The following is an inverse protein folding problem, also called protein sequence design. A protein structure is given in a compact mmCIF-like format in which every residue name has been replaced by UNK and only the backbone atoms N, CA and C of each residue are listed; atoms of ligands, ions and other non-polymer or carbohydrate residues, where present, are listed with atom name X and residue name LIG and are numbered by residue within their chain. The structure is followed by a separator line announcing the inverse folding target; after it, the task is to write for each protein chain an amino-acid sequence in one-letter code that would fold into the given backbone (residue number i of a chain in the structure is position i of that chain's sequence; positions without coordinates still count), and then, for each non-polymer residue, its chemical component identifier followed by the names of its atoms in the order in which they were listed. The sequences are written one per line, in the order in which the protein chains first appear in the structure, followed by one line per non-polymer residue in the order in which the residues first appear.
data_IF_231785665457
#
_entry.id   IF_231785665457
#
_cell.length_a   1.000
_cell.length_b   1.000
_cell.length_c   1.000
_cell.angle_alpha   90.00
_cell.angle_beta   90.00
_cell.angle_gamma   90.00
#
_symmetry.space_group_name_H-M   'P 1'
#
loop_
_entity.id
_entity.type
_entity.pdbx_description
1 polymer ?
#
# COMPACT_ATOMS: atom_id res chain seq x y z
N UNK A 1 15.77 -26.59 43.33
CA UNK A 1 17.37 -26.39 42.97
C UNK A 1 17.57 -26.36 41.59
N UNK A 2 17.14 -25.20 41.22
CA UNK A 2 17.76 -25.43 39.23
C UNK A 2 18.96 -24.87 39.35
N UNK A 3 19.96 -25.07 38.60
CA UNK A 3 21.16 -24.83 38.10
C UNK A 3 21.10 -23.64 37.47
N UNK A 4 21.37 -22.25 37.65
CA UNK A 4 22.39 -21.62 37.43
C UNK A 4 23.09 -21.65 36.37
N UNK A 5 22.74 -21.56 34.93
CA UNK A 5 23.47 -21.14 34.03
C UNK A 5 24.47 -19.60 33.45
N UNK A 6 25.57 -19.87 34.35
CA UNK A 6 26.57 -18.29 34.06
C UNK A 6 26.73 -18.10 32.02
N UNK A 7 25.34 -17.32 31.87
CA UNK A 7 26.07 -16.39 30.84
C UNK A 7 27.17 -15.54 31.18
N UNK A 8 28.44 -16.33 30.22
CA UNK A 8 29.42 -15.63 29.78
C UNK A 8 29.23 -14.20 29.30
N UNK A 9 29.63 -13.14 30.07
CA UNK A 9 29.45 -11.87 29.55
C UNK A 9 30.32 -12.00 28.27
N UNK A 10 30.47 -11.79 27.49
CA UNK A 10 31.40 -11.54 26.16
C UNK A 10 31.87 -9.88 26.45
N UNK A 11 32.92 -9.57 26.81
CA UNK A 11 33.68 -8.39 26.65
C UNK A 11 33.51 -7.30 25.70
N UNK A 12 32.92 -6.30 26.04
CA UNK A 12 33.11 -5.21 24.78
C UNK A 12 34.08 -4.95 23.91
N UNK A 13 34.60 -5.19 22.71
CA UNK A 13 35.58 -5.26 21.76
C UNK A 13 35.75 -3.72 21.26
N UNK A 14 36.26 -3.20 22.18
CA UNK A 14 36.72 -1.88 21.30
C UNK A 14 37.02 -1.71 19.88
N UNK A 15 36.93 -0.68 19.34
CA UNK A 15 36.91 -0.98 18.19
C UNK A 15 36.17 0.24 16.99
N UNK A 16 34.81 0.86 17.47
CA UNK A 16 34.24 1.71 16.67
C UNK A 16 34.34 2.73 16.83
N UNK A 17 34.68 3.97 15.64
CA UNK A 17 34.47 5.27 15.76
C UNK A 17 33.36 5.98 16.10
N UNK A 18 33.80 6.92 16.65
CA UNK A 18 32.46 7.73 17.43
C UNK A 18 31.11 7.96 16.77
N UNK A 19 30.42 7.84 17.25
CA UNK A 19 29.05 8.14 16.44
C UNK A 19 29.11 9.24 15.68
N UNK A 20 29.87 10.17 15.74
CA UNK A 20 30.31 11.54 15.17
C UNK A 20 30.53 11.40 13.51
N UNK A 21 31.72 10.20 13.32
CA UNK A 21 32.12 9.90 12.08
C UNK A 21 30.91 9.70 10.94
N UNK A 22 30.17 8.64 11.44
CA UNK A 22 28.78 8.08 10.46
C UNK A 22 27.98 9.43 9.92
N UNK A 23 28.00 10.50 10.28
CA UNK A 23 27.39 11.69 9.68
C UNK A 23 27.40 12.34 8.46
N UNK A 24 28.68 11.92 7.84
CA UNK A 24 29.37 12.68 6.19
C UNK A 24 28.68 11.16 5.25
N UNK A 25 27.71 10.08 5.26
CA UNK A 25 27.23 9.27 4.20
C UNK A 25 25.91 9.34 4.38
N UNK A 26 25.49 10.17 4.75
CA UNK A 26 23.95 9.99 4.65
C UNK A 26 23.20 11.41 4.26
N UNK A 27 24.06 12.16 2.71
CA UNK A 27 23.00 13.05 1.59
C UNK A 27 22.20 12.38 0.97
N UNK A 28 21.41 11.67 1.90
CA UNK A 28 20.37 11.36 0.87
C UNK A 28 19.02 12.18 1.65
N UNK A 29 18.75 13.19 0.94
CA UNK A 29 17.15 13.86 1.24
C UNK A 29 16.82 14.52 2.84
N UNK A 30 16.51 15.69 2.84
CA UNK A 30 16.03 16.54 4.45
C UNK A 30 14.83 15.50 5.13
N UNK A 31 15.05 14.52 5.69
CA UNK A 31 14.27 13.87 6.52
C UNK A 31 14.30 14.34 7.67
N UNK A 32 13.53 15.10 8.79
CA UNK A 32 13.41 15.61 9.58
C UNK A 32 13.57 14.57 10.65
N UNK A 33 14.93 14.28 11.56
CA UNK A 33 15.36 13.69 12.73
C UNK A 33 16.00 14.08 14.23
N UNK A 34 15.64 13.60 14.82
CA UNK A 34 16.06 13.69 16.00
C UNK A 34 17.47 12.94 16.57
N UNK A 35 18.60 13.27 17.22
CA UNK A 35 19.53 12.32 17.70
C UNK A 35 19.68 11.86 18.97
N UNK A 36 19.28 10.61 19.19
CA UNK A 36 18.79 9.77 20.47
C UNK A 36 20.25 9.19 21.00
N UNK A 37 20.85 9.56 21.57
CA UNK A 37 22.29 8.81 22.16
C UNK A 37 21.87 7.53 22.79
N UNK A 38 21.01 7.28 23.81
CA UNK A 38 20.53 6.36 24.27
C UNK A 38 19.44 5.22 23.76
N UNK A 39 19.30 5.61 22.53
CA UNK A 39 18.08 4.62 21.83
C UNK A 39 19.03 3.24 21.55
N UNK A 40 18.15 2.41 22.88
CA UNK A 40 18.86 0.82 22.30
C UNK A 40 17.33 -0.27 22.17
N UNK A 41 18.09 -0.66 21.34
CA UNK A 41 16.98 -1.81 20.64
C UNK A 41 17.16 -3.33 21.39
N UNK A 42 15.93 -3.76 21.59
CA UNK A 42 15.53 -5.23 22.20
C UNK A 42 16.46 -6.53 21.99
N UNK A 43 16.74 -6.60 20.89
CA UNK A 43 17.77 -7.21 20.31
C UNK A 43 19.73 -7.13 20.39
N UNK A 44 20.08 -7.85 20.89
CA UNK A 44 21.41 -7.73 20.85
C UNK A 44 22.10 -7.62 19.02
N UNK A 45 21.71 -8.22 18.44
CA UNK A 45 22.51 -8.61 17.16
C UNK A 45 23.20 -6.94 16.15
N UNK A 46 22.53 -6.13 16.90
CA UNK A 46 22.39 -4.41 16.22
C UNK A 46 24.30 -4.09 16.48
N UNK A 47 24.67 -3.86 15.50
CA UNK A 47 25.95 -3.16 15.55
C UNK A 47 26.32 -2.14 15.49
N UNK A 48 25.63 -0.89 15.07
CA UNK A 48 25.83 0.09 14.55
C UNK A 48 24.61 1.33 15.09
N UNK A 49 24.59 1.63 13.54
CA UNK A 49 23.10 2.57 13.80
C UNK A 49 21.64 1.83 14.14
N UNK A 50 20.99 2.37 15.13
CA UNK A 50 19.66 2.34 15.19
C UNK A 50 18.81 3.38 14.99
N UNK A 51 17.46 2.99 14.88
CA UNK A 51 16.37 3.96 14.17
C UNK A 51 14.50 3.57 14.72
N UNK A 52 14.23 4.44 14.94
CA UNK A 52 12.47 4.28 15.23
C UNK A 52 11.83 5.42 14.64
N UNK A 53 11.31 4.84 13.86
CA UNK A 53 9.57 6.19 13.43
C UNK A 53 8.46 6.01 14.74
N UNK A 54 8.21 7.01 15.18
CA UNK A 54 7.81 7.18 16.32
C UNK A 54 6.27 7.31 15.29
N UNK A 55 5.30 7.02 15.78
CA UNK A 55 3.66 7.40 15.38
C UNK A 55 3.47 8.54 16.17
N UNK A 56 1.97 9.11 15.78
CA UNK A 56 1.44 10.14 16.81
C UNK A 56 1.02 10.01 18.11
N UNK A 57 0.94 8.40 18.22
CA UNK A 57 0.50 8.41 19.91
C UNK A 57 1.45 8.79 20.59
N UNK A 58 1.78 9.32 21.77
CA UNK A 58 2.67 9.36 22.56
C UNK A 58 2.49 8.35 23.78
N UNK A 59 4.21 7.94 24.26
CA UNK A 59 4.46 7.31 25.16
C UNK A 59 5.41 5.67 25.01
N UNK A 60 6.00 4.83 25.86
CA UNK A 60 6.91 3.66 25.16
C UNK A 60 6.09 2.45 24.82
N UNK A 61 5.26 2.88 23.78
CA UNK A 61 4.71 2.22 22.69
C UNK A 61 4.80 2.72 20.98
N UNK A 62 4.92 4.06 21.08
CA UNK A 62 4.98 4.82 20.29
C UNK A 62 5.75 4.41 18.50
N UNK A 63 6.26 3.44 19.01
CA UNK A 63 6.88 3.32 17.92
C UNK A 63 6.36 1.96 16.84
N UNK A 64 5.98 2.88 15.58
CA UNK A 64 5.51 2.05 14.74
C UNK A 64 6.38 1.38 14.00
N UNK A 65 7.17 1.82 13.71
CA UNK A 65 8.54 1.15 12.79
C UNK A 65 10.00 0.97 13.29
N UNK A 66 10.86 0.25 13.72
CA UNK A 66 12.07 0.13 13.87
C UNK A 66 13.02 -0.62 13.22
N UNK A 67 14.10 -0.05 12.92
CA UNK A 67 15.33 -0.70 12.57
C UNK A 67 17.21 -0.24 12.97
N UNK A 68 17.76 -0.77 12.36
CA UNK A 68 19.36 -1.22 12.69
C UNK A 68 20.15 -2.07 11.62
N UNK A 69 21.43 -1.49 11.36
CA UNK A 69 22.50 -2.46 10.97
C UNK A 69 22.70 -3.37 11.94
N UNK A 70 23.04 -4.70 11.39
CA UNK A 70 23.11 -6.01 12.21
C UNK A 70 24.04 -6.69 11.02
N UNK A 71 25.44 -6.49 11.40
CA UNK A 71 26.74 -6.75 10.59
C UNK A 71 26.90 -7.87 10.51
N UNK A 72 26.97 -8.90 11.79
CA UNK A 72 27.33 -10.25 12.60
C UNK A 72 26.01 -11.12 12.32
N UNK A 73 24.88 -10.86 11.72
CA UNK A 73 23.94 -12.08 12.54
C UNK A 73 23.64 -12.86 11.54
N UNK A 74 23.74 -12.91 10.39
CA UNK A 74 24.35 -13.88 9.22
C UNK A 74 25.29 -14.65 9.79
N UNK A 75 26.37 -14.41 10.37
CA UNK A 75 27.51 -15.54 10.95
C UNK A 75 27.10 -15.94 11.93
N UNK A 76 26.55 -15.61 12.42
CA UNK A 76 25.91 -15.78 13.83
C UNK A 76 25.15 -16.70 13.83
N UNK A 77 24.25 -16.87 12.51
CA UNK A 77 22.80 -17.96 12.24
C UNK A 77 24.11 -18.99 11.39
N UNK A 78 25.23 -18.90 11.30
CA UNK A 78 26.07 -20.34 10.29
C UNK A 78 26.22 -19.52 9.05
N UNK A 79 25.62 -18.47 8.00
CA UNK A 79 26.08 -18.19 6.69
C UNK A 79 27.33 -17.18 6.89
N UNK A 80 28.35 -16.95 6.00
CA UNK A 80 28.60 -15.93 5.62
C UNK A 80 28.31 -14.78 6.46
N UNK A 81 30.11 -14.23 6.52
CA UNK A 81 30.25 -13.02 6.92
C UNK A 81 28.92 -11.68 5.88
N UNK A 82 28.30 -11.40 6.10
CA UNK A 82 27.70 -10.51 5.55
C UNK A 82 26.58 -9.51 6.10
N UNK A 83 26.69 -8.10 5.92
CA UNK A 83 27.07 -7.02 6.62
C UNK A 83 25.18 -6.67 6.22
N UNK A 84 24.73 -6.20 7.21
CA UNK A 84 22.93 -6.29 7.17
C UNK A 84 22.43 -4.95 7.29
N UNK A 85 21.24 -4.55 6.81
CA UNK A 85 20.65 -2.87 7.70
C UNK A 85 18.95 -3.42 7.16
N UNK A 86 18.44 -2.92 7.92
CA UNK A 86 16.55 -3.27 7.56
C UNK A 86 16.17 -2.67 8.84
N UNK A 87 14.81 -2.89 9.08
CA UNK A 87 13.77 -2.40 10.03
C UNK A 87 12.74 -3.62 9.75
N UNK A 88 11.80 -3.40 11.16
CA UNK A 88 10.48 -4.22 10.94
C UNK A 88 9.52 -3.05 11.39
N UNK A 89 8.28 -3.29 11.23
CA UNK A 89 6.67 -2.30 11.28
C UNK A 89 5.68 -3.43 11.61
N UNK A 90 5.20 -2.97 12.84
CA UNK A 90 3.96 -3.88 13.08
C UNK A 90 2.81 -3.05 12.35
N UNK A 91 1.79 -4.26 11.40
CA UNK A 91 0.55 -3.57 10.13
C UNK A 91 -0.28 -3.38 11.65
N UNK A 92 -0.47 -3.83 12.60
CA UNK A 92 -1.21 -3.51 13.67
C UNK A 92 -0.86 -1.75 13.95
N UNK A 93 -0.16 -1.38 14.03
CA UNK A 93 0.56 -0.58 14.57
C UNK A 93 0.51 1.08 13.41
N UNK A 94 0.62 0.83 12.26
CA UNK A 94 0.88 1.46 11.01
C UNK A 94 -1.14 1.67 10.60
N UNK A 95 -1.50 0.59 10.62
CA UNK A 95 -3.46 0.52 10.94
C UNK A 95 -3.76 1.58 12.03
N UNK A 96 -3.07 1.26 13.23
CA UNK A 96 -3.45 2.74 14.06
C UNK A 96 -3.07 3.63 13.91
N UNK A 97 -1.64 3.93 13.88
CA UNK A 97 -1.16 5.35 12.85
C UNK A 97 -2.15 5.88 11.93
N UNK A 98 -3.21 4.81 10.94
CA UNK A 98 -4.21 5.49 10.22
C UNK A 98 -5.52 5.91 10.45
N UNK A 99 -5.59 5.55 11.74
CA UNK A 99 -7.07 6.07 12.24
C UNK A 99 -7.05 7.20 12.30
N UNK A 100 -8.29 7.85 12.29
CA UNK A 100 -9.01 9.13 11.52
C UNK A 100 -7.79 9.98 10.18
N UNK A 101 -7.82 9.15 9.92
CA UNK A 101 -7.13 9.37 8.12
C UNK A 101 -7.38 9.13 6.84
N UNK A 102 -8.21 9.46 6.29
CA UNK A 102 -8.46 8.72 5.09
C UNK A 102 -7.34 8.03 3.92
N UNK A 103 -7.71 6.68 4.35
CA UNK A 103 -6.65 6.27 3.06
C UNK A 103 -6.82 6.79 1.60
N UNK A 104 -5.15 6.89 0.78
CA UNK A 104 -5.46 7.21 -0.21
C UNK A 104 -6.34 5.88 -0.96
N UNK A 105 -7.34 6.36 -1.08
CA UNK A 105 -8.36 5.18 -2.37
C UNK A 105 -7.75 5.47 -3.23
N UNK A 106 -7.07 4.12 -4.02
CA UNK A 106 -5.97 4.37 -4.64
C UNK A 106 -7.46 3.88 -6.38
N UNK A 107 -8.09 5.39 -6.24
CA UNK A 107 -9.24 5.84 -7.45
C UNK A 107 -10.51 5.01 -7.67
N UNK A 108 -11.42 5.66 -7.13
CA UNK A 108 -12.68 4.70 -7.77
C UNK A 108 -12.51 3.80 -9.41
N UNK A 109 -13.22 3.35 -10.03
CA UNK A 109 -13.52 2.32 -11.16
C UNK A 109 -13.89 3.55 -12.20
N UNK A 110 -13.37 3.20 -13.15
CA UNK A 110 -12.84 4.55 -14.21
C UNK A 110 -14.97 4.28 -14.78
N UNK A 111 -15.13 3.07 -15.33
CA UNK A 111 -15.97 2.73 -16.27
C UNK A 111 -16.94 1.24 -15.49
N UNK A 112 -18.27 1.83 -15.37
CA UNK A 112 -18.97 0.38 -14.99
C UNK A 112 -19.93 0.49 -15.77
N UNK A 113 -19.86 -0.98 -15.82
CA UNK A 113 -21.46 -1.18 -17.26
C UNK A 113 -22.45 -1.78 -16.03
N UNK A 114 -23.55 -1.15 -16.43
CA UNK A 114 -25.18 -1.71 -16.49
C UNK A 114 -25.73 -2.49 -17.44
N UNK A 115 -25.96 -3.53 -17.15
CA UNK A 115 -26.56 -5.28 -18.04
C UNK A 115 -27.82 -4.52 -17.43
N UNK A 116 -29.01 -5.08 -18.74
CA UNK A 116 -30.51 -5.66 -18.34
C UNK A 116 -30.49 -7.02 -18.14
N UNK A 117 -29.52 -7.56 -19.15
CA UNK A 117 -29.84 -8.91 -19.08
C UNK A 117 -28.65 -9.63 -18.83
N UNK A 118 -28.47 -11.03 -19.78
CA UNK A 118 -26.96 -12.11 -20.25
C UNK A 118 -26.97 -11.79 -21.08
N UNK A 119 -27.46 -11.14 -22.42
CA UNK A 119 -27.29 -10.82 -23.82
C UNK A 119 -26.30 -9.65 -23.48
N UNK A 120 -26.97 -8.48 -22.78
CA UNK A 120 -25.73 -6.94 -23.01
C UNK A 120 -25.10 -8.11 -21.98
N UNK A 121 -24.52 -8.28 -21.33
CA UNK A 121 -22.99 -8.85 -20.42
C UNK A 121 -22.41 -9.30 -21.38
N UNK A 122 -22.92 -10.18 -22.52
CA UNK A 122 -21.93 -10.75 -23.25
C UNK A 122 -21.00 -10.05 -24.51
N UNK A 123 -22.07 -8.96 -24.57
CA UNK A 123 -21.83 -7.65 -25.71
C UNK A 123 -21.17 -6.50 -25.30
N UNK A 124 -20.77 -6.91 -23.72
CA UNK A 124 -19.91 -5.76 -22.66
C UNK A 124 -18.68 -6.38 -22.34
N UNK A 125 -18.53 -7.75 -21.99
CA UNK A 125 -17.41 -8.28 -22.17
C UNK A 125 -15.81 -8.10 -22.88
N UNK A 126 -16.59 -8.06 -24.39
CA UNK A 126 -15.00 -7.28 -25.41
C UNK A 126 -14.78 -5.60 -24.98
N UNK A 127 -16.07 -4.84 -24.72
CA UNK A 127 -15.61 -3.62 -24.50
C UNK A 127 -14.66 -3.52 -23.13
N UNK A 128 -15.27 -4.23 -22.46
CA UNK A 128 -14.29 -4.13 -21.02
C UNK A 128 -12.95 -4.41 -20.69
N UNK A 129 -12.43 -5.51 -21.76
CA UNK A 129 -11.27 -5.62 -21.84
C UNK A 129 -10.31 -4.85 -22.93
N UNK A 130 -11.32 -4.04 -24.21
CA UNK A 130 -10.50 -2.81 -24.28
C UNK A 130 -10.13 -1.85 -23.66
N UNK A 131 -11.28 -1.29 -23.00
CA UNK A 131 -11.19 -0.15 -21.93
C UNK A 131 -9.60 -0.58 -20.75
N UNK A 132 -9.76 -1.82 -20.63
CA UNK A 132 -8.33 -2.19 -19.26
C UNK A 132 -7.11 -2.46 -20.37
N UNK A 133 -7.13 -2.49 -21.77
CA UNK A 133 -6.10 -2.46 -22.38
C UNK A 133 -5.64 -0.99 -22.54
N UNK A 134 -6.54 -0.06 -22.61
CA UNK A 134 -5.96 1.10 -22.61
C UNK A 134 -5.95 1.94 -21.06
N UNK A 135 -5.82 0.82 -20.25
CA UNK A 135 -4.96 1.57 -18.91
C UNK A 135 -6.12 2.18 -18.33
N UNK A 136 -7.71 1.85 -18.98
CA UNK A 136 -8.66 2.51 -17.59
C UNK A 136 -9.35 0.82 -16.88
N UNK A 137 -9.96 1.24 -15.51
CA UNK A 137 -10.81 0.43 -14.37
C UNK A 137 -11.58 0.67 -14.77
N UNK A 138 -12.08 -0.59 -15.29
CA UNK A 138 -13.34 -0.62 -16.13
C UNK A 138 -13.99 -1.76 -15.38
N UNK A 139 -15.24 -2.37 -15.34
CA UNK A 139 -16.38 -3.48 -14.76
C UNK A 139 -17.59 -3.59 -14.75
N UNK A 140 -18.15 -4.65 -14.19
CA UNK A 140 -19.17 -4.79 -14.82
C UNK A 140 -19.73 -5.59 -13.52
N UNK A 141 -21.55 -5.88 -13.02
CA UNK A 141 -22.24 -6.82 -12.41
C UNK A 141 -21.87 -8.07 -12.60
N UNK A 142 -21.45 -8.80 -12.14
CA UNK A 142 -21.34 -10.29 -11.65
C UNK A 142 -22.78 -11.17 -11.51
N UNK A 143 -22.87 -10.77 -10.25
CA UNK A 143 -23.78 -11.06 -9.55
C UNK A 143 -25.50 -11.49 -10.01
N UNK A 144 -25.65 -10.37 -10.86
CA UNK A 144 -27.21 -10.12 -11.64
C UNK A 144 -27.69 -9.66 -10.70
N UNK A 145 -27.56 -8.53 -9.90
CA UNK A 145 -28.33 -7.68 -9.82
C UNK A 145 -29.51 -6.71 -10.62
N UNK A 146 -30.03 -6.68 -9.89
CA UNK A 146 -31.02 -5.46 -10.72
C UNK A 146 -30.23 -4.29 -11.54
N UNK A 147 -30.88 -3.99 -12.59
CA UNK A 147 -30.08 -2.96 -12.94
C UNK A 147 -30.51 -1.40 -11.56
N UNK A 148 -30.68 -0.91 -11.07
CA UNK A 148 -31.25 -0.43 -10.03
C UNK A 148 -29.87 -0.71 -8.75
N UNK A 149 -29.66 -2.06 -8.60
CA UNK A 149 -29.12 -2.16 -7.82
C UNK A 149 -27.32 -2.52 -8.47
N UNK A 150 -27.57 -2.25 -9.74
CA UNK A 150 -26.16 -2.28 -10.44
C UNK A 150 -25.39 -0.49 -10.30
N UNK A 151 -26.69 0.67 -10.37
CA UNK A 151 -26.06 1.67 -10.48
C UNK A 151 -25.87 1.93 -9.32
N UNK A 152 -26.77 1.40 -8.03
CA UNK A 152 -26.48 1.89 -6.55
C UNK A 152 -24.72 1.42 -6.36
N UNK A 153 -24.39 0.04 -6.89
CA UNK A 153 -22.63 -0.61 -7.09
C UNK A 153 -21.89 0.58 -7.75
N UNK A 154 -22.28 1.23 -8.36
CA UNK A 154 -21.11 2.13 -9.76
C UNK A 154 -21.23 3.22 -8.74
N UNK A 155 -22.30 4.16 -7.87
CA UNK A 155 -22.39 4.81 -7.07
C UNK A 155 -21.28 4.38 -6.10
N UNK A 156 -21.23 3.50 -5.36
CA UNK A 156 -20.12 3.42 -4.49
C UNK A 156 -18.99 2.43 -4.45
N UNK A 157 -19.08 2.70 -5.90
CA UNK A 157 -17.54 1.83 -6.54
C UNK A 157 -16.64 3.65 -6.70
N UNK A 158 -17.66 4.57 -6.79
CA UNK A 158 -16.94 5.76 -7.51
C UNK A 158 -16.85 5.86 -8.94
N UNK A 159 -17.42 5.47 -9.32
CA UNK A 159 -17.87 5.37 -11.15
C UNK A 159 -17.72 6.55 -11.78
N UNK A 160 -16.37 6.81 -12.57
CA UNK A 160 -16.19 7.97 -13.20
C UNK A 160 -17.31 7.69 -14.74
N UNK A 161 -17.78 6.88 -14.77
CA UNK A 161 -18.86 6.85 -15.97
C UNK A 161 -19.85 5.30 -15.22
N UNK A 162 -20.95 5.72 -15.73
CA UNK A 162 -21.97 4.57 -15.44
C UNK A 162 -22.68 4.54 -16.95
N UNK A 163 -22.29 3.58 -17.26
CA UNK A 163 -22.54 2.81 -18.97
C UNK A 163 -24.03 2.08 -18.77
N UNK A 164 -24.83 2.45 -19.01
CA UNK A 164 -26.66 1.82 -19.29
C UNK A 164 -26.36 0.78 -20.34
N UNK A 165 -26.52 0.13 -21.05
CA UNK A 165 -26.59 -1.30 -22.15
C UNK A 165 -27.87 -1.39 -22.00
N UNK A 166 -28.38 -1.09 -23.70
CA UNK A 166 -29.58 -1.60 -24.10
C UNK A 166 -29.14 -2.06 -25.95
N UNK A 167 -29.15 -3.06 -25.26
CA UNK A 167 -29.10 -4.18 -27.00
C UNK A 167 -27.77 -3.77 -27.74
N UNK A 168 -27.94 -2.94 -28.83
CA UNK A 168 -26.59 -2.22 -29.22
C UNK A 168 -26.67 -0.41 -28.92
N UNK A 169 -27.01 -0.55 -28.40
CA UNK A 169 -26.55 1.04 -27.41
C UNK A 169 -26.21 1.21 -26.00
N UNK A 170 -25.59 2.42 -25.40
CA UNK A 170 -25.40 2.60 -24.48
C UNK A 170 -25.65 3.62 -24.12
N UNK A 171 -26.12 3.64 -23.34
CA UNK A 171 -26.31 5.83 -22.19
C UNK A 171 -25.62 6.04 -21.34
N UNK A 172 -24.57 6.61 -21.55
CA UNK A 172 -23.43 7.42 -20.65
C UNK A 172 -23.63 8.17 -19.34
N UNK A 173 -23.50 8.21 -18.32
CA UNK A 173 -23.81 8.91 -17.26
C UNK A 173 -22.37 9.37 -16.82
N UNK A 174 -22.04 10.99 -16.68
CA UNK A 174 -20.97 11.25 -16.00
C UNK A 174 -21.47 12.64 -14.78
N UNK A 175 -21.03 11.95 -13.58
CA UNK A 175 -21.36 13.19 -12.69
C UNK A 175 -20.65 14.41 -13.38
N UNK A 176 -21.91 15.51 -12.62
CA UNK A 176 -22.27 16.88 -13.47
C UNK A 176 -21.74 17.15 -14.93
N UNK A 177 -22.12 16.40 -16.07
CA UNK A 177 -22.10 16.48 -17.29
C UNK A 177 -23.45 15.74 -17.86
N UNK A 178 -24.55 16.32 -18.80
CA UNK A 178 -25.60 15.90 -19.29
C UNK A 178 -25.18 14.31 -19.66
N UNK A 179 -26.08 13.27 -20.03
CA UNK A 179 -25.88 12.10 -20.41
C UNK A 179 -26.08 12.16 -21.71
N UNK A 180 -25.81 10.92 -22.13
CA UNK A 180 -25.58 10.78 -23.62
C UNK A 180 -25.43 9.45 -23.97
N UNK A 181 -25.81 9.07 -25.42
CA UNK A 181 -26.06 8.06 -26.07
C UNK A 181 -25.26 7.76 -26.79
N UNK A 182 -24.93 6.93 -27.02
CA UNK A 182 -23.81 6.14 -27.99
C UNK A 182 -24.33 4.40 -28.91
N UNK A 183 -23.91 4.41 -29.89
CA UNK A 183 -23.58 2.66 -30.51
C UNK A 183 -22.16 2.27 -29.67
N UNK A 184 -22.82 0.31 -29.09
CA UNK A 184 -21.30 -0.15 -28.68
C UNK A 184 -20.03 0.23 -29.21
N UNK A 185 -19.91 0.17 -30.40
CA UNK A 185 -19.04 -0.24 -31.40
C UNK A 185 -18.06 1.26 -30.85
N UNK A 186 -18.77 2.36 -31.04
CA UNK A 186 -18.56 3.65 -30.60
C UNK A 186 -18.12 3.55 -29.39
N UNK A 187 -18.21 2.99 -28.61
CA UNK A 187 -18.63 3.64 -27.14
C UNK A 187 -16.82 3.93 -26.44
N UNK A 188 -16.00 2.54 -26.77
CA UNK A 188 -15.29 2.65 -26.34
C UNK A 188 -13.97 4.10 -27.35
N UNK A 189 -13.97 4.10 -28.48
CA UNK A 189 -13.31 5.81 -28.81
C UNK A 189 -14.22 6.76 -28.10
N UNK A 190 -14.99 6.82 -27.75
CA UNK A 190 -15.81 8.17 -27.23
C UNK A 190 -15.50 8.08 -25.74
N UNK A 191 -15.01 7.33 -24.85
CA UNK A 191 -14.41 6.91 -23.50
C UNK A 191 -13.69 7.89 -23.65
N UNK A 192 -12.24 7.24 -24.64
CA UNK A 192 -11.04 7.20 -24.76
C UNK A 192 -10.37 8.73 -25.58
N UNK A 193 -11.19 8.52 -26.46
CA UNK A 193 -10.40 10.22 -27.36
C UNK A 193 -10.99 11.47 -26.91
#
# INVERSE_FOLDING_TARGET
MPASRLRRRQPPREGGAPVGAQDRRVSLRRVPRSLQPTLVRGLDYYTRTTWEFVGPEAGAQSTISGGGRYDYLVEEIGGPPTPGVGFGAGIERLLLALEGREPVTNGGIDVFFVCADAADRERVLPLLAELRRRGLKADVDYAARSQKGQITQAGRLGAGWTVIVDGTSATVREQGKPDWTTPLDALVERITG
#
